data_IF_540995995990
#
_entry.id   IF_540995995990
#
_cell.length_a   1.000
_cell.length_b   1.000
_cell.length_c   1.000
_cell.angle_alpha   90.00
_cell.angle_beta   90.00
_cell.angle_gamma   90.00
#
_symmetry.space_group_name_H-M   'P 1'
#
loop_
_entity.id
_entity.type
_entity.pdbx_description
1 polymer ?
#
# COMPACT_ATOMS: atom_id res chain seq x y z
N UNK A 1 -43.45 7.38 -12.17
CA UNK A 1 -41.86 6.87 -13.00
C UNK A 1 -41.93 7.89 -13.64
N UNK A 2 -40.66 8.75 -13.87
CA UNK A 2 -40.44 10.08 -14.78
C UNK A 2 -39.73 9.73 -16.01
N UNK A 3 -39.90 9.50 -16.71
CA UNK A 3 -39.44 8.66 -17.83
C UNK A 3 -37.87 9.80 -18.50
N UNK A 4 -37.27 9.10 -18.70
CA UNK A 4 -35.68 9.80 -18.69
C UNK A 4 -36.09 10.00 -20.49
N UNK A 5 -35.73 11.16 -20.49
CA UNK A 5 -35.40 11.83 -21.81
C UNK A 5 -34.32 13.15 -22.02
N UNK A 6 -33.54 12.64 -22.36
CA UNK A 6 -32.48 13.53 -22.65
C UNK A 6 -32.61 14.35 -23.62
N UNK A 7 -32.52 16.06 -23.34
CA UNK A 7 -32.05 16.91 -23.98
C UNK A 7 -31.25 18.08 -23.04
N UNK A 8 -29.85 17.79 -23.51
CA UNK A 8 -29.44 18.87 -22.79
C UNK A 8 -29.23 19.84 -23.99
N UNK A 9 -30.42 20.95 -23.47
CA UNK A 9 -29.69 22.27 -24.48
C UNK A 9 -29.22 23.55 -23.26
N UNK A 10 -28.32 23.11 -23.11
CA UNK A 10 -27.34 24.39 -22.49
C UNK A 10 -27.66 25.83 -22.97
N UNK A 11 -28.55 26.13 -22.45
CA UNK A 11 -29.18 27.84 -23.31
C UNK A 11 -28.37 28.59 -22.42
N UNK A 12 -27.18 29.22 -23.03
CA UNK A 12 -26.76 30.40 -22.59
C UNK A 12 -26.82 31.12 -23.55
N UNK A 13 -28.09 32.29 -22.62
CA UNK A 13 -27.92 33.98 -23.38
C UNK A 13 -26.66 35.18 -22.86
N UNK A 14 -25.41 35.21 -23.08
CA UNK A 14 -25.01 36.45 -23.06
C UNK A 14 -25.91 37.47 -22.50
N UNK A 15 -25.41 37.99 -21.37
CA UNK A 15 -25.61 39.58 -20.99
C UNK A 15 -25.34 40.55 -21.72
N UNK A 16 -25.37 40.89 -22.82
CA UNK A 16 -24.92 42.36 -23.33
C UNK A 16 -25.93 43.65 -22.98
N UNK A 17 -25.16 44.58 -22.67
CA UNK A 17 -25.84 45.92 -22.03
C UNK A 17 -26.78 46.35 -22.78
N UNK A 18 -27.77 47.06 -21.90
CA UNK A 18 -27.96 48.59 -22.30
C UNK A 18 -29.56 48.67 -21.40
N UNK A 19 -29.73 49.56 -20.44
CA UNK A 19 -30.91 50.55 -20.40
C UNK A 19 -30.81 51.85 -20.76
N UNK A 20 -32.07 52.16 -20.65
CA UNK A 20 -32.89 53.80 -20.74
C UNK A 20 -34.25 53.08 -21.35
N UNK A 21 -35.46 54.05 -20.84
CA UNK A 21 -35.76 55.18 -20.09
C UNK A 21 -37.24 54.92 -19.67
N UNK A 22 -37.57 56.01 -19.03
CA UNK A 22 -39.10 55.56 -17.52
C UNK A 22 -40.04 55.66 -18.47
N UNK A 23 -41.05 56.15 -17.57
CA UNK A 23 -41.70 55.77 -16.63
C UNK A 23 -43.30 56.02 -16.59
N UNK A 24 -44.53 55.87 -15.56
CA UNK A 24 -45.19 55.85 -14.90
C UNK A 24 -46.63 55.44 -14.83
N UNK A 25 -47.30 54.89 -13.45
CA UNK A 25 -48.45 54.80 -13.40
C UNK A 25 -48.71 53.77 -13.73
N UNK A 26 -50.02 53.14 -12.36
CA UNK A 26 -50.83 52.27 -12.40
C UNK A 26 -50.66 51.36 -11.84
N UNK A 27 -51.59 51.66 -10.65
CA UNK A 27 -52.12 50.22 -9.68
C UNK A 27 -52.45 49.57 -9.91
N UNK A 28 -52.75 47.88 -9.39
CA UNK A 28 -53.16 46.88 -9.72
C UNK A 28 -52.25 45.82 -10.81
N UNK A 29 -51.10 45.48 -10.75
CA UNK A 29 -50.37 44.44 -11.21
C UNK A 29 -48.90 44.17 -10.29
N UNK A 30 -49.45 43.91 -9.11
CA UNK A 30 -48.40 43.99 -7.88
C UNK A 30 -48.62 42.00 -7.39
N UNK A 31 -49.97 41.70 -7.07
CA UNK A 31 -50.38 40.48 -6.59
C UNK A 31 -49.98 39.42 -7.49
N UNK A 32 -50.51 39.53 -8.63
CA UNK A 32 -50.44 38.08 -9.42
C UNK A 32 -49.26 38.27 -10.21
N UNK A 33 -48.28 39.13 -10.45
CA UNK A 33 -46.79 38.82 -10.83
C UNK A 33 -46.33 38.08 -9.34
N UNK A 34 -46.38 38.45 -8.36
CA UNK A 34 -45.75 37.47 -7.56
C UNK A 34 -45.94 36.44 -6.98
N UNK A 35 -47.65 35.90 -7.38
CA UNK A 35 -47.99 34.77 -7.09
C UNK A 35 -47.27 33.93 -8.00
N UNK A 36 -47.15 34.54 -9.49
CA UNK A 36 -46.94 33.93 -10.68
C UNK A 36 -45.25 33.57 -10.57
N UNK A 37 -44.18 34.33 -9.73
CA UNK A 37 -42.79 34.21 -9.70
C UNK A 37 -42.86 33.30 -8.37
N UNK A 38 -43.70 33.36 -7.44
CA UNK A 38 -43.57 32.44 -6.23
C UNK A 38 -44.26 30.94 -6.81
N UNK A 39 -44.91 30.61 -7.78
CA UNK A 39 -45.37 29.47 -8.30
C UNK A 39 -44.35 28.65 -9.18
N UNK A 40 -43.78 30.12 -9.87
CA UNK A 40 -42.23 29.48 -10.67
C UNK A 40 -40.84 29.07 -9.78
N UNK A 41 -41.22 30.09 -8.34
CA UNK A 41 -39.72 29.58 -7.43
C UNK A 41 -40.12 28.10 -7.15
N UNK A 42 -41.28 27.74 -6.73
CA UNK A 42 -41.53 26.78 -6.26
C UNK A 42 -41.86 25.86 -6.90
N UNK A 43 -41.91 25.94 -9.06
CA UNK A 43 -41.58 24.72 -9.35
C UNK A 43 -39.95 24.71 -9.89
N UNK A 44 -39.47 25.85 -9.89
CA UNK A 44 -37.60 25.35 -9.67
C UNK A 44 -37.69 24.79 -9.01
N UNK A 45 -37.78 24.93 -7.51
CA UNK A 45 -37.39 24.48 -6.90
C UNK A 45 -37.65 22.91 -6.18
N UNK A 46 -38.98 23.10 -6.63
CA UNK A 46 -39.68 21.52 -6.72
C UNK A 46 -38.63 20.92 -7.72
N UNK A 47 -38.22 21.17 -8.93
CA UNK A 47 -37.43 20.56 -10.25
C UNK A 47 -36.21 20.30 -9.89
N UNK A 48 -35.70 21.15 -8.90
CA UNK A 48 -34.02 21.29 -8.74
C UNK A 48 -33.91 20.02 -7.85
N UNK A 49 -34.82 20.33 -6.59
CA UNK A 49 -35.27 19.16 -5.80
C UNK A 49 -35.29 17.78 -6.29
N UNK A 50 -35.84 17.28 -7.36
CA UNK A 50 -36.10 16.14 -7.95
C UNK A 50 -35.12 16.05 -8.63
N UNK A 51 -34.25 16.67 -9.69
CA UNK A 51 -32.82 16.41 -10.15
C UNK A 51 -31.79 16.28 -9.08
N UNK A 52 -31.71 16.96 -7.88
CA UNK A 52 -30.71 16.35 -6.68
C UNK A 52 -31.24 15.21 -6.22
N UNK A 53 -32.05 14.81 -5.88
CA UNK A 53 -32.56 13.43 -5.41
C UNK A 53 -32.41 12.00 -6.58
N UNK A 54 -33.26 12.62 -7.77
CA UNK A 54 -32.68 11.91 -8.85
C UNK A 54 -31.08 11.37 -9.62
N UNK A 55 -30.21 12.23 -8.99
CA UNK A 55 -28.95 11.78 -9.51
C UNK A 55 -28.39 10.62 -8.63
N UNK A 56 -28.64 9.38 -9.38
CA UNK A 56 -27.75 8.02 -8.64
C UNK A 56 -26.75 8.50 -7.92
N UNK A 57 -26.58 8.50 -6.40
CA UNK A 57 -24.92 8.64 -5.42
C UNK A 57 -24.65 6.88 -6.64
N UNK A 58 -23.81 7.50 -7.52
CA UNK A 58 -22.91 6.57 -8.38
C UNK A 58 -22.20 6.18 -7.09
N UNK A 59 -22.74 4.44 -6.47
CA UNK A 59 -21.96 3.96 -5.35
C UNK A 59 -20.82 3.51 -6.17
N UNK A 60 -19.66 4.28 -6.64
CA UNK A 60 -18.40 4.29 -7.07
C UNK A 60 -18.22 3.58 -6.06
N UNK A 61 -18.22 2.68 -5.91
CA UNK A 61 -16.70 1.13 -4.26
C UNK A 61 -15.40 2.17 -5.05
N UNK A 62 -15.21 3.06 -3.93
CA UNK A 62 -13.74 3.47 -4.12
C UNK A 62 -12.84 1.99 -4.71
N UNK A 63 -12.24 2.05 -5.90
CA UNK A 63 -11.59 1.17 -6.36
C UNK A 63 -9.92 1.91 -6.38
N UNK A 64 -9.54 2.73 -5.92
CA UNK A 64 -8.40 3.21 -5.48
C UNK A 64 -7.84 2.89 -4.62
N UNK A 65 -6.71 2.73 -4.76
CA UNK A 65 -5.47 2.10 -4.03
C UNK A 65 -4.99 3.05 -2.77
N UNK A 66 -4.80 2.87 -1.22
CA UNK A 66 -4.38 3.51 -0.40
C UNK A 66 -2.75 3.59 -1.03
N UNK A 67 -1.76 4.67 0.06
CA UNK A 67 -0.63 4.07 -0.01
C UNK A 67 0.04 2.93 -0.08
N UNK A 68 0.73 2.44 -0.67
CA UNK A 68 1.08 0.87 -0.88
C UNK A 68 1.85 1.02 0.80
N UNK A 69 1.80 -0.18 1.92
CA UNK A 69 2.37 -0.11 3.16
C UNK A 69 3.84 -0.58 2.81
N UNK A 70 3.93 -0.19 4.35
CA UNK A 70 5.83 -0.24 4.81
C UNK A 70 5.55 -1.75 4.71
N UNK A 71 6.75 -2.65 4.64
CA UNK A 71 7.58 -3.85 4.62
C UNK A 71 8.77 -3.95 5.70
N UNK A 72 8.82 -5.00 6.03
CA UNK A 72 9.94 -5.18 7.45
C UNK A 72 11.54 -5.30 6.33
N UNK A 73 12.24 -4.77 6.83
CA UNK A 73 13.28 -4.87 6.06
C UNK A 73 13.40 -4.52 4.77
N UNK A 74 12.67 -3.12 4.30
CA UNK A 74 12.72 -2.61 3.17
C UNK A 74 11.70 -1.25 3.00
N UNK A 75 11.71 -0.80 2.05
CA UNK A 75 10.88 0.28 1.47
C UNK A 75 9.86 0.35 0.30
N UNK A 76 9.12 0.85 0.15
CA UNK A 76 8.45 1.42 -1.17
C UNK A 76 9.97 2.46 -1.76
N UNK A 77 9.95 2.48 -3.16
CA UNK A 77 10.72 3.02 -3.91
C UNK A 77 9.90 4.33 -4.48
N UNK A 78 10.89 5.55 -4.31
CA UNK A 78 10.32 7.14 -4.48
C UNK A 78 9.45 7.18 -4.06
N UNK A 79 7.96 8.63 -4.13
CA UNK A 79 7.27 9.26 -3.25
C UNK A 79 5.92 8.65 -3.22
N UNK A 80 5.72 8.07 -2.54
CA UNK A 80 4.38 7.36 -2.46
C UNK A 80 2.75 8.72 -3.04
N UNK A 81 2.41 8.35 -3.71
CA UNK A 81 1.52 8.65 -4.06
C UNK A 81 0.05 8.66 -2.88
N UNK A 82 -0.67 9.94 -2.64
CA UNK A 82 -1.91 9.15 -1.52
C UNK A 82 -2.95 8.50 -2.13
N UNK A 83 -3.40 8.22 -3.45
CA UNK A 83 -4.00 7.27 -3.75
C UNK A 83 -3.51 6.73 -4.71
N UNK A 84 -3.95 5.78 -5.60
CA UNK A 84 -3.27 4.97 -6.33
C UNK A 84 -4.66 4.53 -7.81
N UNK A 85 -4.43 4.80 -8.80
CA UNK A 85 -5.97 4.17 -9.99
C UNK A 85 -5.96 2.70 -10.14
N UNK A 86 -6.52 1.76 -10.18
CA UNK A 86 -6.83 0.07 -11.16
C UNK A 86 -5.85 0.44 -11.97
N UNK A 87 -4.82 -0.86 -11.86
CA UNK A 87 -3.74 -0.65 -12.03
C UNK A 87 -2.44 -0.09 -12.12
N UNK A 88 -2.52 0.77 -11.80
CA UNK A 88 -1.13 1.33 -11.06
C UNK A 88 0.02 0.23 -10.02
N UNK A 89 1.39 0.71 -10.26
CA UNK A 89 2.26 -0.10 -9.63
C UNK A 89 2.73 0.70 -8.64
N UNK A 90 3.30 -0.13 -7.58
CA UNK A 90 4.33 0.39 -6.87
C UNK A 90 5.43 -0.55 -6.62
N UNK A 91 6.56 -0.16 -6.29
CA UNK A 91 7.92 -0.89 -6.51
C UNK A 91 8.63 -0.81 -5.03
N UNK A 92 8.78 -1.92 -4.20
CA UNK A 92 9.78 -2.46 -3.40
C UNK A 92 11.19 -2.35 -3.76
N UNK A 93 11.74 -2.02 -2.97
CA UNK A 93 13.08 -2.57 -2.32
C UNK A 93 13.93 -2.81 -1.01
N UNK A 94 14.19 -3.78 -1.16
CA UNK A 94 15.13 -4.44 0.67
C UNK A 94 15.83 -3.28 1.06
N UNK A 95 16.23 -3.37 2.17
CA UNK A 95 17.53 -2.45 2.34
C UNK A 95 18.64 -3.51 2.29
N UNK A 96 19.98 -3.05 2.86
CA UNK A 96 20.79 -3.43 2.63
C UNK A 96 21.02 -4.44 3.65
N UNK A 97 21.56 -6.00 3.43
CA UNK A 97 22.01 -7.06 3.56
C UNK A 97 20.68 -7.81 4.17
N UNK A 98 19.49 -7.22 3.41
CA UNK A 98 18.18 -8.51 3.03
C UNK A 98 18.08 -8.35 1.77
N UNK A 99 17.62 -9.96 1.40
CA UNK A 99 16.96 -10.49 0.26
C UNK A 99 15.62 -10.61 -0.10
N UNK A 100 15.09 -9.80 -1.09
CA UNK A 100 13.98 -10.05 -1.49
C UNK A 100 13.07 -11.42 -2.02
N UNK A 101 12.03 -11.79 -1.52
CA UNK A 101 11.59 -12.63 -1.98
C UNK A 101 10.13 -12.50 -2.19
N UNK A 102 9.82 -12.65 -3.04
CA UNK A 102 8.34 -12.61 -4.13
C UNK A 102 8.50 -11.88 -5.01
N UNK A 103 7.30 -10.92 -5.67
CA UNK A 103 7.18 -10.19 -6.31
C UNK A 103 7.90 -8.63 -6.21
N UNK A 104 8.74 -8.17 -6.24
CA UNK A 104 9.10 -6.77 -6.40
C UNK A 104 8.04 -5.69 -6.25
N UNK A 105 7.05 -5.83 -7.35
CA UNK A 105 6.24 -4.70 -7.62
C UNK A 105 4.79 -5.47 -8.02
N UNK A 106 4.22 -4.68 -7.10
CA UNK A 106 2.49 -4.47 -6.45
C UNK A 106 1.64 -3.74 -7.52
N UNK A 107 0.48 -4.02 -7.95
CA UNK A 107 -0.19 -3.49 -8.21
C UNK A 107 -1.50 -3.43 -7.89
N UNK A 108 -2.43 -2.14 -8.25
CA UNK A 108 -4.16 -1.87 -7.25
C UNK A 108 -4.33 -2.66 -8.21
N UNK A 109 -5.59 -3.25 -7.52
CA UNK A 109 -6.65 -3.96 -8.14
C UNK A 109 -7.70 -3.90 -6.97
N UNK A 110 -8.76 -3.42 -7.57
CA UNK A 110 -10.19 -3.20 -7.27
C UNK A 110 -9.84 -2.47 -5.84
N UNK A 111 -9.25 -1.29 -5.13
CA UNK A 111 -9.23 -0.95 -4.17
C UNK A 111 -8.05 -1.33 -3.25
N UNK A 112 -7.10 -3.02 -3.44
CA UNK A 112 -6.54 -3.74 -3.12
C UNK A 112 -5.27 -3.91 -3.61
N UNK A 113 -4.17 -3.88 -3.12
CA UNK A 113 -2.32 -4.25 -3.15
C UNK A 113 -2.78 -5.76 -3.37
N UNK A 114 -2.03 -6.20 -4.54
CA UNK A 114 -1.11 -7.59 -5.07
C UNK A 114 -0.41 -7.77 -3.66
N UNK A 115 -0.34 -9.51 -4.05
CA UNK A 115 0.52 -9.69 -2.54
C UNK A 115 2.10 -9.59 -2.52
N UNK A 116 2.66 -9.01 -1.47
CA UNK A 116 3.31 -7.76 -1.45
C UNK A 116 4.68 -8.84 -0.84
N UNK A 117 6.26 -7.90 -1.17
CA UNK A 117 7.24 -9.11 -0.99
C UNK A 117 7.70 -9.15 0.13
N UNK A 118 8.69 -9.93 0.45
CA UNK A 118 9.22 -10.07 1.97
C UNK A 118 10.74 -9.78 1.54
N UNK A 119 11.05 -8.81 2.62
CA UNK A 119 12.60 -8.86 2.91
C UNK A 119 13.29 -9.74 4.25
N UNK A 120 13.79 -10.51 3.62
CA UNK A 120 14.56 -11.44 4.22
C UNK A 120 16.21 -11.29 5.01
N UNK A 121 16.46 -11.22 6.09
CA UNK A 121 17.78 -11.26 6.34
C UNK A 121 18.69 -11.82 6.33
N UNK A 122 20.25 -11.47 5.48
CA UNK A 122 21.33 -11.88 5.21
C UNK A 122 21.59 -12.28 6.85
N UNK A 123 22.55 -13.97 6.62
CA UNK A 123 22.80 -13.95 8.44
C UNK A 123 24.51 -13.81 8.23
N UNK A 124 24.84 -13.02 9.07
CA UNK A 124 26.88 -13.36 9.73
C UNK A 124 27.16 -13.74 10.31
N UNK A 125 28.04 -14.41 9.99
CA UNK A 125 29.08 -15.51 10.94
C UNK A 125 29.42 -14.72 11.95
N UNK A 126 29.57 -14.58 12.94
CA UNK A 126 29.72 -14.33 14.01
C UNK A 126 31.35 -15.19 14.79
N UNK A 127 32.27 -15.09 14.71
CA UNK A 127 33.58 -15.49 14.39
C UNK A 127 33.62 -15.89 16.27
N UNK A 128 33.13 -14.58 17.13
CA UNK A 128 32.85 -14.37 18.67
C UNK A 128 31.71 -15.84 19.06
N UNK A 129 30.82 -15.49 18.49
CA UNK A 129 29.79 -16.92 18.68
C UNK A 129 30.13 -18.49 18.67
N UNK A 130 31.37 -18.71 17.65
CA UNK A 130 31.54 -19.46 17.13
C UNK A 130 33.11 -20.10 18.28
N UNK A 131 33.58 -19.39 18.53
CA UNK A 131 35.00 -19.70 19.67
C UNK A 131 33.92 -20.04 21.11
N UNK A 132 33.55 -19.40 21.44
CA UNK A 132 32.73 -19.23 22.88
C UNK A 132 31.89 -20.88 22.54
N UNK A 133 31.60 -20.87 22.10
CA UNK A 133 30.80 -22.48 21.36
C UNK A 133 31.85 -23.53 21.48
N UNK A 134 33.04 -23.37 20.69
CA UNK A 134 34.10 -24.62 20.78
C UNK A 134 33.49 -24.63 19.37
N UNK A 135 33.09 -24.19 18.06
CA UNK A 135 33.01 -24.66 17.05
C UNK A 135 33.59 -23.85 15.51
N UNK A 136 33.63 -24.73 14.69
CA UNK A 136 34.05 -24.41 13.65
C UNK A 136 32.98 -24.68 12.09
N UNK A 137 33.65 -24.09 10.74
CA UNK A 137 33.09 -24.75 9.73
C UNK A 137 33.34 -26.13 9.59
N UNK A 138 32.32 -26.60 9.18
CA UNK A 138 32.97 -28.46 8.25
C UNK A 138 33.69 -28.02 7.23
N UNK A 139 33.37 -26.88 6.30
CA UNK A 139 34.39 -26.87 5.35
C UNK A 139 34.13 -25.33 5.12
N UNK A 140 34.84 -25.03 4.80
CA UNK A 140 35.95 -23.13 4.64
C UNK A 140 35.47 -22.77 2.72
N UNK A 141 34.51 -23.85 2.32
CA UNK A 141 34.36 -23.24 1.03
C UNK A 141 34.19 -22.02 0.76
N UNK A 142 33.38 -21.44 1.30
CA UNK A 142 33.06 -20.24 1.10
C UNK A 142 34.36 -18.99 1.50
N UNK A 143 34.25 -17.75 0.55
CA UNK A 143 35.35 -16.98 1.02
C UNK A 143 34.79 -15.74 2.17
N UNK A 144 33.42 -15.99 1.96
CA UNK A 144 32.44 -14.55 2.39
C UNK A 144 31.98 -15.50 4.06
N UNK A 145 31.77 -14.43 5.05
CA UNK A 145 31.08 -14.93 6.18
C UNK A 145 29.76 -14.32 5.86
N UNK A 146 29.22 -14.30 4.68
CA UNK A 146 27.49 -13.90 4.64
C UNK A 146 27.05 -14.71 4.24
N UNK A 147 25.61 -15.44 5.03
CA UNK A 147 24.65 -16.06 4.61
C UNK A 147 23.70 -15.72 4.07
N UNK A 148 22.74 -16.00 2.66
CA UNK A 148 21.51 -15.86 2.37
C UNK A 148 20.64 -16.59 3.42
N UNK A 149 19.02 -15.81 3.39
CA UNK A 149 18.23 -16.67 4.21
C UNK A 149 18.14 -17.95 3.68
N UNK A 150 17.79 -18.60 4.10
CA UNK A 150 17.79 -20.69 3.69
C UNK A 150 19.33 -21.22 3.25
N UNK A 151 20.09 -20.13 3.31
CA UNK A 151 21.37 -21.02 3.42
C UNK A 151 21.74 -21.74 4.57
N UNK A 152 22.21 -22.91 4.36
CA UNK A 152 22.48 -24.02 5.10
C UNK A 152 24.16 -24.01 5.29
N UNK A 153 24.51 -24.26 7.12
CA UNK A 153 25.51 -23.93 7.48
C UNK A 153 26.22 -24.81 7.99
N UNK A 154 27.43 -25.91 7.70
CA UNK A 154 27.35 -27.15 8.26
C UNK A 154 28.24 -26.85 9.38
N UNK A 155 28.53 -27.11 10.69
CA UNK A 155 29.38 -26.69 11.92
C UNK A 155 30.08 -27.89 12.12
N UNK A 156 31.04 -28.32 12.83
CA UNK A 156 31.92 -28.96 13.48
C UNK A 156 32.45 -28.92 14.84
N UNK A 157 32.46 -29.41 16.06
CA UNK A 157 33.28 -28.88 17.33
C UNK A 157 34.68 -29.18 16.66
N UNK A 158 35.39 -28.47 17.73
CA UNK A 158 37.02 -28.41 17.36
C UNK A 158 37.10 -30.12 17.82
N UNK A 159 38.48 -30.41 17.67
CA UNK A 159 39.00 -32.04 17.45
C UNK A 159 38.78 -32.31 19.48
N UNK A 160 39.17 -31.62 20.12
CA UNK A 160 39.14 -31.91 21.63
C UNK A 160 37.45 -32.02 22.34
N UNK A 161 36.50 -31.01 21.71
CA UNK A 161 35.49 -31.22 21.67
C UNK A 161 34.01 -31.93 21.27
N UNK A 162 32.96 -32.53 22.01
CA UNK A 162 32.16 -33.01 21.50
C UNK A 162 30.58 -32.36 21.61
N UNK A 163 30.00 -32.64 20.56
CA UNK A 163 28.69 -32.17 20.12
C UNK A 163 27.72 -32.12 22.01
N UNK A 164 26.87 -31.69 21.85
CA UNK A 164 26.02 -31.50 22.79
C UNK A 164 24.42 -30.32 22.69
N UNK A 165 24.96 -29.47 21.64
CA UNK A 165 23.28 -29.05 20.89
C UNK A 165 22.86 -30.36 19.93
N UNK A 166 21.61 -30.49 19.66
CA UNK A 166 21.00 -30.67 18.46
C UNK A 166 21.22 -31.32 17.74
N UNK A 167 21.58 -32.17 16.78
CA UNK A 167 22.08 -32.32 14.98
C UNK A 167 21.95 -31.60 14.26
N UNK A 168 20.27 -30.92 14.27
CA UNK A 168 20.37 -30.29 13.49
C UNK A 168 20.60 -28.63 13.82
N UNK A 169 21.10 -28.07 14.89
CA UNK A 169 22.10 -26.60 14.81
C UNK A 169 23.43 -27.24 14.72
N UNK A 170 24.23 -28.67 14.40
CA UNK A 170 25.30 -28.67 13.47
C UNK A 170 25.02 -28.30 12.33
N UNK A 171 23.77 -28.11 11.17
CA UNK A 171 23.29 -28.20 10.14
C UNK A 171 22.14 -26.88 9.90
N UNK A 172 22.75 -26.02 10.41
CA UNK A 172 22.03 -24.82 11.16
C UNK A 172 21.16 -24.12 9.40
N UNK A 173 20.52 -23.08 9.33
CA UNK A 173 19.85 -22.82 8.31
C UNK A 173 19.82 -21.31 9.11
N UNK A 174 20.55 -20.22 8.04
CA UNK A 174 19.83 -18.74 8.38
C UNK A 174 18.80 -18.31 8.04
N UNK A 175 18.00 -18.17 9.00
CA UNK A 175 16.60 -17.79 9.43
C UNK A 175 16.78 -16.15 9.76
N UNK A 176 16.82 -15.08 8.34
CA UNK A 176 16.15 -13.74 8.87
C UNK A 176 16.71 -13.12 9.47
N UNK A 177 18.55 -13.09 9.09
CA UNK A 177 19.25 -12.70 9.93
C UNK A 177 19.92 -13.56 10.99
N UNK A 178 18.85 -14.23 11.74
CA UNK A 178 19.18 -15.15 12.72
C UNK A 178 19.99 -16.89 12.83
N UNK A 179 20.95 -16.52 13.19
CA UNK A 179 21.69 -17.61 12.68
C UNK A 179 21.37 -18.54 14.88
N UNK A 180 21.57 -19.81 14.68
CA UNK A 180 21.27 -20.93 15.87
C UNK A 180 22.66 -21.38 15.61
N UNK A 181 23.30 -21.07 16.46
CA UNK A 181 25.10 -21.59 16.61
C UNK A 181 24.91 -22.90 17.55
N UNK A 182 25.10 -24.29 17.32
CA UNK A 182 25.36 -24.99 17.98
C UNK A 182 26.69 -25.01 19.09
N UNK A 183 26.40 -25.88 20.30
CA UNK A 183 27.54 -25.97 21.36
C UNK A 183 28.33 -27.52 21.12
N UNK A 184 29.38 -27.10 21.67
CA UNK A 184 30.70 -28.11 21.71
C UNK A 184 30.99 -27.75 23.37
N UNK A 185 31.51 -28.88 23.71
CA UNK A 185 31.73 -28.62 25.58
C UNK A 185 33.16 -30.01 25.23
N UNK A 186 34.11 -29.45 26.22
CA UNK A 186 35.41 -30.51 26.42
C UNK A 186 35.69 -31.72 26.90
N UNK A 187 35.95 -32.52 26.39
CA UNK A 187 35.84 -33.90 26.75
C UNK A 187 36.95 -33.81 27.92
N UNK A 188 37.67 -33.21 27.93
CA UNK A 188 38.78 -33.23 28.96
C UNK A 188 38.23 -32.90 30.84
N UNK A 189 37.06 -32.56 30.66
CA UNK A 189 36.47 -31.69 31.91
C UNK A 189 35.79 -33.05 32.58
N UNK A 190 36.11 -34.13 32.34
CA UNK A 190 35.60 -35.84 33.40
C UNK A 190 36.50 -36.20 34.11
#
# INVERSE_FOLDING_TARGET
RCSAAIVMLIYIPGAHSAPESQGKNGGQIKVGKAILLLALKNIIWGVTRCFLNSMPKCLFSDVTCEPPPEIAGGKVQGVKKPRYLPGETAHYQCWQGFQMTGASTVTCQNGTWTERPQCKGNCRLSETAMARNNIKLRWSSKRSNIYRSKETISFKCYFLFREVSNPEDFEAQCQDGVINYPRCESQLEK
#
